data_IF_973563630203
#
_entry.id   IF_973563630203
#
_cell.length_a   1.000
_cell.length_b   1.000
_cell.length_c   1.000
_cell.angle_alpha   90.00
_cell.angle_beta   90.00
_cell.angle_gamma   90.00
#
_symmetry.space_group_name_H-M   'P 1'
#
loop_
_entity.id
_entity.type
_entity.pdbx_description
1 polymer ?
#
# COMPACT_ATOMS: atom_id res chain seq x y z
N UNK A 1 6.82 19.74 -6.30
CA UNK A 1 7.34 19.03 -7.20
C UNK A 1 7.44 17.37 -6.77
N UNK A 2 8.39 17.28 -5.74
CA UNK A 2 8.49 15.64 -4.89
C UNK A 2 7.10 15.62 -4.48
N UNK A 3 6.28 16.23 -4.16
CA UNK A 3 4.92 15.48 -3.27
C UNK A 3 4.16 15.18 -5.02
N UNK A 4 4.34 16.15 -5.84
CA UNK A 4 3.51 15.86 -6.86
C UNK A 4 4.09 14.50 -8.05
N UNK A 5 5.18 14.35 -7.66
CA UNK A 5 5.50 12.79 -8.07
C UNK A 5 5.74 11.67 -7.55
N UNK A 6 5.55 11.91 -6.29
CA UNK A 6 5.05 10.84 -5.26
C UNK A 6 3.89 10.73 -6.15
N UNK A 7 2.67 11.50 -5.63
CA UNK A 7 0.96 11.51 -6.22
C UNK A 7 1.46 10.72 -7.22
N UNK A 8 2.00 11.05 -8.51
CA UNK A 8 1.48 10.28 -9.92
C UNK A 8 2.73 9.20 -9.85
N UNK A 9 3.14 8.27 -8.80
CA UNK A 9 3.86 7.24 -8.86
C UNK A 9 2.71 6.20 -7.66
N UNK A 10 2.36 6.60 -6.72
CA UNK A 10 1.61 5.91 -6.52
C UNK A 10 -0.02 5.97 -7.22
N UNK A 11 -0.53 6.83 -7.66
CA UNK A 11 -1.91 6.46 -8.96
C UNK A 11 -1.26 5.38 -9.93
N UNK A 12 -0.23 5.54 -10.21
CA UNK A 12 0.43 4.43 -10.99
C UNK A 12 0.36 3.00 -10.87
N UNK A 13 1.16 2.99 -9.76
CA UNK A 13 1.51 1.57 -9.03
C UNK A 13 0.24 0.93 -8.48
N UNK A 14 -0.92 1.53 -7.82
CA UNK A 14 -2.52 1.43 -7.39
C UNK A 14 -3.08 0.83 -8.31
N UNK A 15 -2.96 1.65 -9.28
CA UNK A 15 -3.70 0.71 -10.95
C UNK A 15 -3.23 -0.07 -11.35
N UNK A 16 -1.72 -0.22 -11.51
CA UNK A 16 -1.52 -1.88 -11.27
C UNK A 16 -1.71 -2.93 -10.22
N UNK A 17 -1.79 -2.00 -9.08
CA UNK A 17 -2.23 -3.27 -8.16
C UNK A 17 -3.88 -3.70 -8.67
N UNK A 18 -4.33 -3.02 -9.18
CA UNK A 18 -5.97 -3.09 -9.60
C UNK A 18 -5.72 -3.97 -10.36
N UNK A 19 -4.94 -3.73 -11.69
CA UNK A 19 -4.86 -4.63 -12.56
C UNK A 19 -4.22 -6.47 -12.37
N UNK A 20 -3.42 -6.35 -11.39
CA UNK A 20 -3.03 -7.65 -10.95
C UNK A 20 -3.60 -8.12 -9.89
N UNK A 21 -5.16 -7.61 -9.27
CA UNK A 21 -5.95 -8.50 -8.38
C UNK A 21 -7.43 -8.82 -9.59
N UNK A 22 -7.28 -8.33 -11.06
CA UNK A 22 -8.58 -8.71 -11.85
C UNK A 22 -7.68 -9.84 -12.37
N UNK A 23 -6.03 -10.03 -12.55
CA UNK A 23 -5.72 -10.89 -13.55
C UNK A 23 -5.68 -12.55 -12.47
N UNK A 24 -5.87 -12.42 -11.25
CA UNK A 24 -6.00 -13.77 -10.79
C UNK A 24 -6.94 -14.14 -11.36
N UNK A 25 -7.29 -15.97 -11.36
CA UNK A 25 -7.53 -16.50 -12.11
C UNK A 25 -9.51 -17.36 -11.40
N UNK A 26 -9.17 -16.71 -10.57
CA UNK A 26 -10.40 -16.83 -9.82
C UNK A 26 -10.25 -16.54 -8.55
N UNK A 27 -11.34 -15.99 -7.64
CA UNK A 27 -11.13 -15.26 -6.14
C UNK A 27 -10.58 -16.06 -5.38
N UNK A 28 -10.83 -17.53 -5.18
CA UNK A 28 -10.26 -18.48 -4.18
C UNK A 28 -8.65 -18.50 -4.64
N UNK A 29 -8.10 -18.25 -5.82
CA UNK A 29 -6.37 -18.27 -6.26
C UNK A 29 -5.86 -16.92 -5.72
N UNK A 30 -6.56 -15.72 -4.95
CA UNK A 30 -5.90 -14.61 -4.53
C UNK A 30 -6.22 -14.71 -2.73
N UNK A 31 -6.32 -15.67 -2.63
CA UNK A 31 -6.11 -16.03 -1.11
C UNK A 31 -5.45 -17.30 -0.67
N UNK A 32 -4.83 -18.23 -1.84
CA UNK A 32 -4.25 -19.28 -1.61
C UNK A 32 -2.96 -19.19 -1.02
N UNK A 33 -2.46 -20.09 -0.29
CA UNK A 33 -0.65 -19.73 0.09
C UNK A 33 -0.13 -21.18 -0.45
N UNK A 34 1.05 -20.87 -1.19
CA UNK A 34 1.61 -21.69 -1.78
C UNK A 34 2.78 -22.08 -0.50
N UNK A 35 3.54 -23.19 -1.00
CA UNK A 35 4.57 -23.60 0.35
C UNK A 35 6.06 -22.39 0.48
N UNK A 36 6.33 -22.46 1.61
CA UNK A 36 7.18 -21.22 1.97
C UNK A 36 6.57 -19.55 2.35
N UNK A 37 4.95 -19.35 1.80
CA UNK A 37 4.66 -18.41 1.78
C UNK A 37 3.74 -17.54 2.86
N UNK A 38 3.91 -16.77 3.75
CA UNK A 38 2.75 -16.48 4.86
C UNK A 38 1.56 -15.55 4.41
N UNK A 39 1.68 -15.11 3.13
CA UNK A 39 0.85 -14.14 2.81
C UNK A 39 0.26 -14.26 1.88
N UNK A 40 -1.12 -14.07 1.00
CA UNK A 40 -2.03 -14.34 0.11
C UNK A 40 -1.71 -12.79 -0.69
N UNK A 41 -1.96 -12.90 -2.27
CA UNK A 41 -2.06 -11.94 -2.55
C UNK A 41 -3.18 -11.08 -1.88
N UNK A 42 -4.37 -11.23 -1.46
CA UNK A 42 -5.06 -10.77 -0.88
C UNK A 42 -5.17 -9.61 0.06
N UNK A 43 -4.22 -10.60 1.35
CA UNK A 43 -3.34 -9.63 2.60
C UNK A 43 -2.68 -8.97 2.21
N UNK A 44 -1.71 -8.79 1.33
CA UNK A 44 -0.54 -7.91 0.69
C UNK A 44 -1.16 -6.86 0.36
N UNK A 45 -2.33 -6.95 -0.83
CA UNK A 45 -3.21 -6.04 -0.62
C UNK A 45 -3.71 -5.34 0.02
N UNK A 46 -4.79 -6.03 1.18
CA UNK A 46 -5.02 -5.17 2.00
C UNK A 46 -4.19 -4.79 3.01
N UNK A 47 -2.90 -5.03 3.02
CA UNK A 47 -1.91 -4.60 3.95
C UNK A 47 -1.02 -3.24 3.11
N UNK A 48 -1.54 -3.32 1.57
CA UNK A 48 -0.58 -1.64 0.91
C UNK A 48 -2.23 -0.64 1.82
N UNK A 49 -3.37 -1.27 1.24
CA UNK A 49 -4.46 -0.22 1.54
C UNK A 49 -3.88 0.35 2.85
N UNK A 50 -4.05 -0.20 3.88
CA UNK A 50 -3.98 -0.62 5.17
C UNK A 50 -2.79 1.11 5.76
N UNK A 51 -1.52 0.79 4.96
CA UNK A 51 -0.57 1.07 5.24
C UNK A 51 -0.77 2.60 4.77
N UNK A 52 -1.12 2.47 3.47
CA UNK A 52 -1.08 4.20 2.70
C UNK A 52 -2.35 4.87 3.36
N UNK A 53 -3.23 4.18 3.78
CA UNK A 53 -4.00 4.99 4.18
C UNK A 53 -3.57 5.45 6.03
N UNK A 54 -3.21 4.73 6.31
CA UNK A 54 -2.76 5.36 8.25
C UNK A 54 -1.65 6.25 7.11
N UNK A 55 -0.78 5.89 7.08
CA UNK A 55 0.56 6.67 6.52
C UNK A 55 0.00 8.14 5.96
N UNK A 56 0.28 8.44 5.24
CA UNK A 56 -0.19 9.21 3.95
C UNK A 56 -1.61 9.83 4.85
N UNK A 57 -2.30 9.01 4.55
CA UNK A 57 -3.73 9.45 4.72
C UNK A 57 -4.63 10.23 5.96
N UNK A 58 -4.23 9.53 7.02
CA UNK A 58 -4.64 9.43 8.29
C UNK A 58 -3.35 10.85 8.66
N UNK A 59 -2.35 10.10 8.86
CA UNK A 59 -0.80 10.62 9.58
C UNK A 59 -0.66 12.34 8.99
N UNK A 60 -0.80 12.66 7.49
CA UNK A 60 -0.22 13.47 6.76
C UNK A 60 -1.35 13.86 6.33
N UNK A 61 -2.81 13.49 6.16
CA UNK A 61 -4.04 14.35 5.15
C UNK A 61 -4.95 13.98 6.52
N UNK A 62 -4.62 13.64 7.70
CA UNK A 62 -5.77 14.04 8.55
C UNK A 62 -7.22 13.81 8.04
N UNK A 63 -7.52 12.05 7.49
CA UNK A 63 -8.38 11.56 6.82
C UNK A 63 -9.19 10.45 8.19
N UNK A 64 -8.60 10.63 9.40
CA UNK A 64 -9.88 9.77 10.53
C UNK A 64 -9.39 8.40 10.40
N UNK A 65 -8.64 7.73 9.34
CA UNK A 65 -8.63 6.38 8.63
C UNK A 65 -8.02 6.11 10.48
N UNK A 66 -8.57 4.56 11.31
CA UNK A 66 -8.84 3.50 11.78
C UNK A 66 -7.53 2.24 10.91
N UNK A 67 -6.36 2.23 11.17
CA UNK A 67 -5.62 1.49 10.95
C UNK A 67 -5.74 -0.06 12.09
N UNK A 68 -6.56 -1.17 11.50
CA UNK A 68 -6.50 -2.49 11.98
C UNK A 68 -5.36 -3.72 11.22
N UNK A 69 -4.25 -3.52 11.28
CA UNK A 69 -3.12 -4.34 10.96
C UNK A 69 -3.34 -5.19 11.28
N UNK A 70 -3.80 -5.94 12.24
CA UNK A 70 -4.31 -7.49 12.28
C UNK A 70 -5.13 -8.21 10.87
N UNK A 71 -6.38 -7.49 11.05
CA UNK A 71 -7.25 -7.61 10.11
C UNK A 71 -6.75 -8.00 8.72
N UNK A 72 -5.41 -6.71 8.24
CA UNK A 72 -4.74 -7.14 7.24
C UNK A 72 -4.40 -8.53 6.56
N UNK A 73 -4.14 -9.03 7.86
CA UNK A 73 -3.32 -10.61 7.26
C UNK A 73 -4.02 -11.37 7.79
N UNK A 74 -4.65 -11.25 8.62
CA UNK A 74 -5.89 -12.60 9.28
C UNK A 74 -7.39 -12.68 8.38
N UNK A 75 -7.89 -11.85 7.72
CA UNK A 75 -9.17 -12.12 6.68
C UNK A 75 -8.84 -12.96 5.70
N UNK A 76 -9.78 -13.45 4.82
CA UNK A 76 -9.74 -14.10 3.94
C UNK A 76 -11.08 -13.62 2.65
N UNK A 77 -11.31 -14.55 1.75
CA UNK A 77 -12.37 -14.54 1.11
C UNK A 77 -13.27 -13.22 0.93
N UNK A 78 -12.11 -12.07 0.57
CA UNK A 78 -13.04 -10.87 0.24
C UNK A 78 -13.15 -11.11 -1.47
N UNK A 79 -14.13 -10.30 -1.79
CA UNK A 79 -13.94 -10.41 -3.31
C UNK A 79 -13.42 -9.73 -4.16
N UNK A 80 -12.81 -10.02 -4.86
CA UNK A 80 -12.05 -9.17 -5.53
C UNK A 80 -12.19 -7.68 -5.90
N UNK A 81 -13.49 -7.73 -6.23
CA UNK A 81 -14.66 -6.76 -6.74
C UNK A 81 -14.28 -5.54 -5.45
N UNK A 82 -14.65 -6.15 -4.36
CA UNK A 82 -14.20 -5.09 -2.95
C UNK A 82 -12.79 -5.02 -2.52
N UNK A 83 -12.10 -5.69 -3.26
CA UNK A 83 -10.45 -5.09 -2.92
C UNK A 83 -10.19 -4.50 -3.65
N UNK A 84 -10.64 -4.26 -5.42
CA UNK A 84 -10.42 -3.29 -6.33
C UNK A 84 -11.21 -2.11 -5.87
N UNK A 85 -11.97 -2.00 -4.84
CA UNK A 85 -12.53 -0.99 -4.58
C UNK A 85 -12.02 -0.17 -3.38
N UNK A 86 -11.19 -0.93 -2.54
CA UNK A 86 -10.36 -0.73 -1.44
C UNK A 86 -9.21 -0.03 -1.79
N UNK A 87 -8.53 -0.62 -2.83
CA UNK A 87 -7.78 0.41 -3.70
C UNK A 87 -8.45 1.37 -4.37
N UNK A 88 -8.74 1.59 -5.00
CA UNK A 88 -9.46 2.54 -5.63
C UNK A 88 -10.05 3.66 -4.60
N UNK A 89 -10.46 3.46 -3.40
CA UNK A 89 -10.34 4.58 -2.19
C UNK A 89 -9.07 4.90 -1.71
N UNK A 90 -8.03 4.08 -1.28
CA UNK A 90 -7.06 4.28 -0.96
C UNK A 90 -6.15 5.11 -1.84
N UNK A 91 -5.91 5.08 -3.30
CA UNK A 91 -5.35 5.70 -4.32
C UNK A 91 -6.48 6.79 -4.33
N UNK A 92 -7.33 7.45 -3.99
CA UNK A 92 -8.07 8.52 -3.92
C UNK A 92 -7.64 9.79 -2.91
N UNK A 93 -7.39 8.68 -1.45
CA UNK A 93 -6.85 9.59 -0.29
C UNK A 93 -5.36 9.69 -0.15
N UNK A 94 -4.99 9.15 -0.81
CA UNK A 94 -3.10 9.53 -1.14
C UNK A 94 -3.08 10.10 -2.06
N UNK A 95 -3.50 10.22 -3.24
CA UNK A 95 -3.12 11.49 -4.33
C UNK A 95 -3.66 12.71 -4.15
N UNK A 96 -4.88 12.50 -3.43
CA UNK A 96 -5.65 13.57 -2.82
C UNK A 96 -4.80 14.72 -1.45
N UNK A 97 -4.03 13.85 -1.01
CA UNK A 97 -3.55 14.03 0.23
C UNK A 97 -2.34 14.68 0.10
N UNK A 98 -1.18 14.31 -0.80
CA UNK A 98 -0.03 14.29 -1.75
C UNK A 98 0.01 16.05 -2.67
N UNK A 99 -0.83 15.95 -3.49
CA UNK A 99 -1.28 17.24 -4.07
C UNK A 99 -1.85 18.14 -2.95
N UNK A 100 -2.13 18.28 -1.74
CA UNK A 100 -2.97 19.22 -1.41
C UNK A 100 -1.10 19.30 -0.29
N UNK A 101 -0.44 18.63 -0.11
CA UNK A 101 0.83 18.59 0.28
C UNK A 101 1.85 19.77 -0.40
N UNK A 102 2.63 20.99 0.39
CA UNK A 102 3.75 21.77 0.35
C UNK A 102 4.92 21.41 0.46
N UNK A 103 5.45 21.69 -0.17
CA UNK A 103 7.26 21.28 -0.73
C UNK A 103 7.94 21.42 0.27
N UNK A 104 7.40 22.47 1.46
CA UNK A 104 8.03 22.63 2.60
C UNK A 104 7.69 21.54 3.44
N UNK A 105 6.73 21.13 4.05
CA UNK A 105 5.91 20.70 4.81
C UNK A 105 6.87 18.93 4.80
N UNK A 106 7.42 18.78 3.30
CA UNK A 106 8.08 17.04 3.34
C UNK A 106 9.32 16.97 4.10
N UNK A 107 9.81 18.59 4.86
CA UNK A 107 11.26 18.33 5.42
C UNK A 107 10.44 18.59 7.09
N UNK A 108 9.39 18.52 7.15
CA UNK A 108 9.05 18.37 8.96
C UNK A 108 9.61 17.45 9.23
N UNK A 109 9.23 17.18 10.60
CA UNK A 109 9.77 15.48 11.29
C UNK A 109 8.58 14.79 11.07
N UNK A 110 9.26 13.53 10.54
CA UNK A 110 7.89 12.37 10.71
C UNK A 110 8.03 11.30 11.90
N UNK A 111 6.87 11.58 12.95
CA UNK A 111 6.97 10.99 14.47
C UNK A 111 6.34 9.59 14.30
N UNK A 112 5.49 9.56 13.31
CA UNK A 112 4.12 8.54 13.10
C UNK A 112 5.30 7.34 13.28
N UNK A 113 6.47 7.14 12.80
CA UNK A 113 6.93 5.65 12.57
C UNK A 113 8.73 5.74 13.15
N UNK A 114 9.11 4.94 13.83
CA UNK A 114 10.35 4.66 14.83
C UNK A 114 11.37 5.12 13.84
N UNK A 115 12.36 5.65 13.65
CA UNK A 115 13.14 6.04 12.70
C UNK A 115 14.53 5.38 12.78
N UNK A 116 14.74 4.24 13.58
CA UNK A 116 15.49 3.41 14.39
C UNK A 116 15.57 2.68 13.28
N UNK A 117 14.49 1.83 13.34
CA UNK A 117 13.99 0.79 12.32
C UNK A 117 14.28 1.27 10.89
N UNK A 118 14.72 2.28 10.35
CA UNK A 118 14.76 2.91 9.28
C UNK A 118 16.94 3.55 9.54
N UNK A 119 17.45 2.81 10.12
CA UNK A 119 18.79 3.31 10.58
C UNK A 119 18.62 4.62 10.86
N UNK A 120 17.92 5.61 11.11
CA UNK A 120 18.17 7.01 11.21
C UNK A 120 17.73 7.63 12.54
N UNK A 121 18.10 8.88 13.13
CA UNK A 121 17.86 9.25 13.89
C UNK A 121 16.44 10.51 14.33
N UNK A 122 16.34 10.56 13.11
CA UNK A 122 14.97 11.19 12.07
C UNK A 122 14.09 11.25 11.05
N UNK A 123 13.13 10.73 11.43
CA UNK A 123 12.57 11.03 9.88
C UNK A 123 12.11 12.08 9.32
N UNK A 124 11.89 12.48 8.07
CA UNK A 124 11.54 13.65 7.44
C UNK A 124 10.12 12.99 6.46
N UNK A 125 8.76 13.78 6.44
CA UNK A 125 8.18 13.45 5.79
C UNK A 125 8.40 13.04 4.41
N UNK A 126 9.38 13.71 3.91
CA UNK A 126 9.88 13.42 2.53
C UNK A 126 10.52 11.86 2.36
N UNK A 127 11.25 11.67 3.13
CA UNK A 127 12.27 10.35 3.34
C UNK A 127 11.15 9.24 3.94
N UNK A 128 10.58 9.89 4.38
CA UNK A 128 9.28 8.42 4.53
C UNK A 128 8.39 8.04 3.53
N UNK A 129 7.84 9.40 2.67
CA UNK A 129 7.25 9.28 1.60
C UNK A 129 7.77 8.53 0.72
N UNK A 130 9.57 8.28 0.18
CA UNK A 130 10.30 7.99 -0.33
C UNK A 130 10.04 5.96 -0.06
N UNK A 131 10.18 5.85 1.91
CA UNK A 131 10.51 4.74 1.74
C UNK A 131 8.80 3.87 1.58
N UNK A 132 7.89 4.65 1.82
CA UNK A 132 6.51 4.18 1.23
C UNK A 132 6.37 3.27 -0.10
N UNK A 133 6.72 4.53 -1.03
CA UNK A 133 6.98 4.03 -2.34
C UNK A 133 7.59 2.74 -2.62
N UNK A 134 8.83 2.54 -1.95
CA UNK A 134 9.89 1.62 -1.93
C UNK A 134 8.90 0.26 -1.60
N UNK A 135 8.24 0.69 -0.25
CA UNK A 135 7.47 -0.55 0.57
C UNK A 135 6.47 -1.42 -0.68
N UNK A 136 5.43 -0.32 -1.40
CA UNK A 136 4.56 -0.22 -2.17
C UNK A 136 5.13 -1.03 -3.07
N UNK A 137 6.18 -0.90 -3.90
CA UNK A 137 6.91 -1.78 -4.97
C UNK A 137 7.41 -3.37 -4.61
N UNK A 138 7.70 -3.22 -3.14
CA UNK A 138 8.57 -4.43 -2.72
C UNK A 138 6.98 -5.11 -2.62
N UNK A 139 5.75 -5.04 -1.90
CA UNK A 139 5.01 -6.04 -2.08
C UNK A 139 4.02 -5.87 -3.59
N UNK A 140 4.44 -5.46 -4.55
CA UNK A 140 3.92 -4.94 -6.21
C UNK A 140 4.65 -6.51 -6.49
N UNK A 141 5.58 -6.51 -5.56
CA UNK A 141 6.89 -7.41 -6.55
C UNK A 141 6.05 -8.94 -6.08
N UNK A 142 6.07 -8.80 -5.05
CA UNK A 142 5.35 -10.12 -4.54
C UNK A 142 3.89 -10.61 -4.77
N UNK A 143 3.16 -9.99 -4.90
CA UNK A 143 1.46 -9.98 -5.58
C UNK A 143 1.84 -10.62 -6.78
N UNK A 144 2.28 -10.06 -7.81
CA UNK A 144 2.78 -10.30 -9.37
C UNK A 144 3.64 -12.08 -9.01
N UNK A 145 4.70 -11.98 -8.54
CA UNK A 145 4.96 -13.67 -8.62
C UNK A 145 3.96 -14.45 -7.80
N UNK A 146 3.19 -13.83 -6.89
CA UNK A 146 2.17 -15.23 -6.36
C UNK A 146 1.19 -15.13 -7.50
N UNK A 147 0.25 -14.08 -7.89
CA UNK A 147 -0.14 -14.54 -8.88
C UNK A 147 0.07 -15.41 -10.16
N UNK A 148 1.22 -15.28 -10.25
CA UNK A 148 2.00 -16.30 -11.73
C UNK A 148 2.28 -17.29 -11.25
N UNK A 149 2.79 -17.50 -10.23
CA UNK A 149 2.43 -18.88 -9.26
C UNK A 149 1.68 -19.51 -9.62
N UNK A 150 0.28 -19.05 -8.78
CA UNK A 150 -0.55 -19.81 -8.74
C UNK A 150 -1.24 -19.84 -9.72
N UNK A 151 -1.55 -19.30 -10.92
CA UNK A 151 -2.08 -19.23 -12.11
C UNK A 151 -1.86 -20.47 -13.13
N UNK A 152 -0.76 -21.39 -12.45
CA UNK A 152 -0.24 -22.04 -13.16
C UNK A 152 -0.46 -23.73 -12.90
N UNK A 153 -1.31 -23.44 -11.56
CA UNK A 153 -1.77 -24.95 -11.22
C UNK A 153 -3.23 -24.45 -11.00
#
# INVERSE_FOLDING_TARGET
MVAEFAAEIFERELNKLIEEIKLYPNEEKIWELTAGIKNSGGNLCLHICGNLQHFIGHVMGNSGYVRNRDKEFSVSNIPSAELVTEVQKTMEVVVSTLKATAEIDLEEEYTAFPAHLLGKEKLTKGFFLMHLISHLDYHMGQINYHRRMISQY
#
